data_IF_492181652526
#
_entry.id   IF_492181652526
#
_cell.length_a   1.000
_cell.length_b   1.000
_cell.length_c   1.000
_cell.angle_alpha   90.00
_cell.angle_beta   90.00
_cell.angle_gamma   90.00
#
_symmetry.space_group_name_H-M   'P 1'
#
loop_
_entity.id
_entity.type
_entity.pdbx_description
1 polymer ?
#
# COMPACT_ATOMS: atom_id res chain seq x y z
N UNK A 1 -13.47 13.21 15.98
CA UNK A 1 -12.76 12.69 14.99
C UNK A 1 -13.07 11.64 14.30
N UNK A 2 -13.46 11.92 12.78
CA UNK A 2 -13.94 10.73 12.15
C UNK A 2 -12.42 9.53 12.31
N UNK A 3 -13.25 8.25 12.26
CA UNK A 3 -11.94 7.23 11.60
C UNK A 3 -11.59 7.44 10.22
N UNK A 4 -10.70 8.05 9.84
CA UNK A 4 -10.19 7.79 8.55
C UNK A 4 -9.12 6.70 8.18
N UNK A 5 -10.76 6.19 7.16
CA UNK A 5 -9.84 4.85 7.04
C UNK A 5 -8.88 4.51 6.52
N UNK A 6 -7.41 4.25 7.45
CA UNK A 6 -5.98 4.41 6.44
C UNK A 6 -6.42 3.49 5.36
N UNK A 7 -6.90 2.26 4.89
CA UNK A 7 -6.84 1.99 3.72
C UNK A 7 -7.65 2.52 2.69
N UNK A 8 -8.38 3.17 2.77
CA UNK A 8 -8.81 4.07 2.04
C UNK A 8 -7.72 5.16 1.55
N UNK A 9 -7.31 6.26 2.23
CA UNK A 9 -6.30 6.74 1.98
C UNK A 9 -5.14 6.24 1.22
N UNK A 10 -4.55 4.91 1.78
CA UNK A 10 -3.63 4.38 0.96
C UNK A 10 -3.72 3.69 -0.23
N UNK A 11 -5.29 3.06 -0.55
CA UNK A 11 -5.70 3.41 -1.60
C UNK A 11 -5.84 4.44 -2.59
N UNK A 12 -6.48 5.20 -2.40
CA UNK A 12 -6.77 6.92 -3.10
C UNK A 12 -4.71 7.17 -3.63
N UNK A 13 -4.00 7.24 -2.67
CA UNK A 13 -2.39 7.53 -2.84
C UNK A 13 -2.16 6.57 -3.84
N UNK A 14 -2.38 5.01 -4.02
CA UNK A 14 -1.65 3.71 -4.93
C UNK A 14 -2.51 4.64 -6.32
N UNK A 15 -4.02 4.64 -6.40
CA UNK A 15 -5.02 5.18 -7.14
C UNK A 15 -4.03 6.65 -8.37
N UNK A 16 -3.25 7.50 -7.27
CA UNK A 16 -2.70 8.44 -7.72
C UNK A 16 -1.08 8.04 -8.78
N UNK A 17 -0.73 6.95 -8.32
CA UNK A 17 0.77 6.89 -8.74
C UNK A 17 0.72 6.53 -9.64
N UNK A 18 1.63 7.79 -10.66
CA UNK A 18 1.72 7.84 -11.64
C UNK A 18 3.30 7.50 -12.50
N UNK A 19 3.60 7.32 -13.86
CA UNK A 19 5.07 7.53 -13.96
C UNK A 19 5.44 8.75 -14.56
N UNK A 20 7.15 8.69 -14.65
CA UNK A 20 7.35 10.23 -15.15
C UNK A 20 6.63 10.61 -16.37
N UNK A 21 5.62 10.07 -17.66
CA UNK A 21 5.24 10.59 -18.72
C UNK A 21 3.42 10.54 -18.40
N UNK A 22 3.53 10.61 -16.78
CA UNK A 22 1.98 10.48 -16.04
C UNK A 22 1.00 9.55 -16.50
N UNK A 23 1.50 8.32 -17.12
CA UNK A 23 0.98 7.15 -16.75
C UNK A 23 0.10 6.63 -15.14
N UNK A 24 -0.75 5.99 -15.68
CA UNK A 24 -1.45 5.35 -14.36
C UNK A 24 -0.57 3.94 -14.17
N UNK A 25 0.13 4.14 -12.75
CA UNK A 25 0.73 2.89 -12.90
C UNK A 25 0.37 1.49 -12.43
N UNK A 26 -0.32 1.75 -11.56
CA UNK A 26 -1.66 0.86 -11.00
C UNK A 26 -3.24 0.81 -11.55
N UNK A 27 -3.71 -0.02 -12.25
CA UNK A 27 -4.73 0.22 -12.90
C UNK A 27 -5.80 0.13 -12.01
N UNK A 28 -5.95 -1.01 -10.97
CA UNK A 28 -7.04 -1.28 -10.21
C UNK A 28 -6.40 -1.30 -9.01
N UNK A 29 -6.79 -0.91 -7.48
CA UNK A 29 -6.63 -1.06 -6.15
C UNK A 29 -7.94 -1.44 -5.24
N UNK A 30 -7.56 -2.42 -4.48
CA UNK A 30 -9.06 -2.59 -3.61
C UNK A 30 -8.56 -2.82 -2.64
N UNK A 31 -9.97 -2.57 -1.35
CA UNK A 31 -9.30 -2.88 -0.07
C UNK A 31 -9.48 -4.00 0.57
N UNK A 32 -9.99 -5.10 -0.37
CA UNK A 32 -10.05 -6.52 0.56
C UNK A 32 -8.93 -7.72 -1.07
N UNK A 33 -9.04 -8.51 -0.28
CA UNK A 33 -8.16 -9.47 -1.55
C UNK A 33 -9.25 -9.49 -2.50
N UNK A 34 -9.08 -9.15 -3.88
CA UNK A 34 -9.72 -9.16 -4.62
C UNK A 34 -9.45 -10.44 -6.08
N UNK A 35 -10.77 -10.93 -6.36
CA UNK A 35 -10.20 -12.07 -7.52
C UNK A 35 -10.14 -11.91 -8.56
N UNK A 36 -10.71 -10.42 -9.37
CA UNK A 36 -11.58 -10.48 -10.39
C UNK A 36 -10.90 -9.03 -10.92
N UNK A 37 -9.43 -9.01 -10.93
CA UNK A 37 -9.11 -7.32 -11.74
C UNK A 37 -9.45 -7.07 -12.99
N UNK A 38 -10.13 -6.29 -13.66
CA UNK A 38 -10.04 -5.87 -14.99
C UNK A 38 -8.58 -5.83 -16.01
N UNK A 39 -7.54 -5.44 -15.31
CA UNK A 39 -6.04 -5.33 -15.87
C UNK A 39 -4.79 -5.53 -14.81
N UNK A 40 -3.45 -5.53 -15.62
CA UNK A 40 -2.52 -5.66 -14.59
C UNK A 40 -1.75 -4.45 -14.86
N UNK A 41 -1.11 -3.72 -13.98
CA UNK A 41 -1.07 -4.52 -12.55
C UNK A 41 -1.83 -3.87 -11.60
N UNK A 42 -2.44 -4.27 -10.50
CA UNK A 42 -4.03 -4.32 -9.73
C UNK A 42 -2.96 -4.39 -8.23
N UNK A 43 -3.59 -3.64 -7.43
CA UNK A 43 -3.03 -4.00 -6.09
C UNK A 43 -3.99 -4.28 -5.21
N UNK A 44 -3.95 -4.48 -4.01
CA UNK A 44 -4.92 -5.28 -2.90
C UNK A 44 -4.19 -4.07 -1.35
N UNK A 45 -4.91 -3.61 -0.72
CA UNK A 45 -4.57 -3.08 0.67
C UNK A 45 -5.48 -3.55 1.58
N UNK A 46 -4.97 -4.72 2.46
CA UNK A 46 -5.35 -5.22 3.39
C UNK A 46 -4.60 -4.90 4.68
N UNK A 47 -5.58 -4.80 5.78
CA UNK A 47 -5.75 -4.19 7.25
C UNK A 47 -5.19 -5.53 8.16
N UNK A 48 -3.88 -6.20 8.33
CA UNK A 48 -3.31 -7.45 8.95
C UNK A 48 -3.20 -7.32 10.12
N UNK A 49 -2.94 -6.32 10.64
CA UNK A 49 -3.13 -5.76 12.42
C UNK A 49 -3.23 -4.43 12.61
N UNK A 50 -4.13 -4.76 14.21
CA UNK A 50 -4.80 -3.71 15.21
C UNK A 50 -4.45 -3.63 16.49
N UNK A 51 -3.07 -3.18 16.97
CA UNK A 51 -2.62 -3.22 18.08
C UNK A 51 -3.00 -1.84 18.68
N UNK A 52 -3.12 -1.79 20.19
CA UNK A 52 -2.96 -0.77 21.26
C UNK A 52 -2.09 -1.07 22.34
N UNK A 53 -1.19 0.50 22.61
CA UNK A 53 -0.84 0.42 23.61
C UNK A 53 -0.80 1.61 24.69
N UNK A 54 -0.90 1.30 25.86
CA UNK A 54 -1.78 2.68 26.85
C UNK A 54 -0.02 3.01 27.24
N UNK A 55 0.16 4.69 26.54
CA UNK A 55 1.63 5.27 26.85
C UNK A 55 1.20 5.94 28.59
N UNK A 56 0.49 6.56 28.76
CA UNK A 56 -0.03 6.98 29.83
C UNK A 56 -1.30 7.31 30.27
N UNK A 57 -1.44 7.51 31.02
CA UNK A 57 -3.43 8.05 31.82
C UNK A 57 -3.86 8.82 30.81
N UNK A 58 -3.50 9.58 30.04
CA UNK A 58 -3.74 10.11 29.24
C UNK A 58 -3.45 10.24 27.78
N UNK A 59 -3.01 9.09 26.89
CA UNK A 59 -2.61 8.97 25.86
C UNK A 59 -2.21 7.36 25.64
N UNK A 60 -2.40 6.71 24.00
CA UNK A 60 -2.62 5.89 23.90
C UNK A 60 -1.99 5.73 22.55
N UNK A 61 -1.24 4.85 22.49
CA UNK A 61 -0.68 4.65 20.96
C UNK A 61 -1.54 3.66 20.56
N UNK A 62 -2.07 3.18 19.25
CA UNK A 62 -2.90 2.91 18.16
C UNK A 62 -1.41 2.12 17.10
N UNK A 63 -1.25 0.86 16.74
CA UNK A 63 -0.81 0.81 15.62
C UNK A 63 -1.42 -0.03 14.76
N UNK A 64 -1.29 -0.08 13.55
CA UNK A 64 -2.12 -0.48 12.18
C UNK A 64 -1.14 -1.10 11.39
N UNK A 65 -1.18 -2.11 11.01
CA UNK A 65 -0.38 -2.94 9.79
C UNK A 65 -1.27 -3.02 8.78
N UNK A 66 -0.96 -2.75 7.47
CA UNK A 66 -1.86 -2.95 6.28
C UNK A 66 -0.73 -3.80 5.32
N UNK A 67 -1.09 -4.52 4.68
CA UNK A 67 -0.44 -5.50 3.83
C UNK A 67 -0.80 -4.62 2.16
N UNK A 68 -0.01 -4.18 1.36
CA UNK A 68 -0.53 -3.87 0.43
C UNK A 68 0.73 -4.85 -0.51
N UNK A 69 -0.46 -5.41 -1.45
CA UNK A 69 0.01 -6.26 -2.55
C UNK A 69 -0.30 -5.70 -3.88
N UNK A 70 1.08 -5.80 -4.52
CA UNK A 70 0.90 -5.59 -6.13
C UNK A 70 0.95 -6.33 -6.70
N UNK A 71 0.41 -6.86 -8.16
CA UNK A 71 -0.37 -7.78 -8.95
C UNK A 71 0.71 -7.87 -10.30
N UNK A 72 1.43 -7.98 -11.24
CA UNK A 72 1.95 -7.65 -12.52
C UNK A 72 1.95 -9.38 -13.01
N UNK A 73 1.04 -9.62 -13.89
CA UNK A 73 0.92 -10.92 -14.95
C UNK A 73 2.60 -10.92 -15.96
N UNK A 74 2.62 -12.09 -15.74
CA UNK A 74 3.59 -12.31 -16.86
C UNK A 74 2.98 -13.49 -17.58
N UNK A 75 2.64 -12.92 -19.02
CA UNK A 75 1.96 -13.69 -20.01
C UNK A 75 2.64 -13.73 -21.42
N UNK A 76 3.07 -14.83 -22.27
CA UNK A 76 2.96 -14.38 -24.02
C UNK A 76 2.22 -13.75 -24.81
N UNK A 77 1.06 -13.18 -24.43
CA UNK A 77 0.13 -12.30 -24.75
C UNK A 77 0.02 -11.38 -23.97
N UNK A 78 0.80 -11.08 -23.08
CA UNK A 78 0.77 -10.09 -22.00
C UNK A 78 2.66 -9.01 -22.26
N UNK A 79 3.14 -9.08 -20.70
CA UNK A 79 4.35 -8.44 -20.82
C UNK A 79 5.30 -9.49 -20.73
N UNK A 80 6.43 -9.93 -21.24
CA UNK A 80 7.18 -10.10 -20.65
C UNK A 80 8.08 -10.58 -19.23
N UNK A 81 8.74 -11.69 -18.47
CA UNK A 81 8.75 -12.04 -16.82
C UNK A 81 10.09 -10.05 -17.63
N UNK A 82 10.90 -10.00 -18.08
CA UNK A 82 11.51 -8.97 -17.97
C UNK A 82 11.07 -7.55 -18.10
N UNK A 83 10.20 -6.94 -18.97
CA UNK A 83 8.96 -6.04 -19.08
C UNK A 83 8.41 -6.05 -17.73
N UNK A 84 7.91 -7.49 -16.78
CA UNK A 84 7.35 -7.13 -15.81
C UNK A 84 8.11 -7.23 -14.32
N UNK A 85 9.00 -7.51 -14.32
CA UNK A 85 10.08 -7.08 -13.35
C UNK A 85 10.19 -6.06 -13.62
N UNK A 86 10.61 -5.13 -14.55
CA UNK A 86 11.13 -3.47 -14.30
C UNK A 86 10.35 -2.93 -14.16
N UNK A 87 8.41 -3.09 -14.56
CA UNK A 87 7.42 -2.43 -13.98
C UNK A 87 7.17 -2.62 -12.48
N UNK A 88 7.34 -3.69 -11.89
CA UNK A 88 7.47 -4.11 -10.59
C UNK A 88 8.34 -3.24 -9.66
N UNK A 89 10.06 -3.21 -10.32
CA UNK A 89 10.68 -2.48 -9.46
C UNK A 89 10.53 -0.52 -9.76
N UNK A 90 10.10 -0.39 -10.73
CA UNK A 90 9.37 0.95 -10.78
C UNK A 90 8.50 1.59 -9.80
N UNK A 91 7.34 0.53 -9.66
CA UNK A 91 6.62 0.72 -8.79
C UNK A 91 6.65 0.53 -7.68
N UNK A 92 8.08 -0.21 -7.29
CA UNK A 92 8.60 -0.06 -6.02
C UNK A 92 9.13 1.09 -5.49
N UNK A 93 9.97 1.42 -5.90
CA UNK A 93 10.42 2.91 -5.90
C UNK A 93 9.77 3.98 -5.75
N UNK A 94 8.26 4.05 -6.39
CA UNK A 94 7.58 4.98 -6.58
C UNK A 94 6.90 4.84 -5.27
N UNK A 95 6.11 3.72 -4.87
CA UNK A 95 5.32 3.27 -3.71
C UNK A 95 6.74 3.26 -2.56
N UNK A 96 7.53 3.62 -2.28
CA UNK A 96 8.57 3.80 -1.05
C UNK A 96 8.59 5.53 -1.23
N UNK A 97 8.60 5.57 -2.27
CA UNK A 97 8.94 6.89 -2.52
C UNK A 97 7.63 8.30 -1.83
N UNK A 98 6.75 7.55 -2.41
CA UNK A 98 5.48 7.58 -1.87
C UNK A 98 5.22 8.01 -0.24
N UNK A 99 5.58 6.72 0.38
CA UNK A 99 5.73 6.95 1.36
C UNK A 99 7.28 7.48 2.69
N UNK A 100 7.46 7.90 1.96
CA UNK A 100 8.75 8.68 1.99
C UNK A 100 8.19 9.83 1.85
N UNK A 101 7.84 10.73 1.16
CA UNK A 101 7.81 12.43 0.90
C UNK A 101 6.22 12.29 1.97
N UNK A 102 5.43 11.53 2.20
CA UNK A 102 4.48 11.70 2.98
C UNK A 102 4.09 10.62 4.13
N UNK A 103 4.45 10.49 5.19
CA UNK A 103 5.29 10.05 6.38
C UNK A 103 3.81 10.57 7.31
N UNK A 104 2.67 11.00 7.02
CA UNK A 104 1.87 11.28 7.97
C UNK A 104 0.33 10.57 7.11
N UNK A 105 0.29 10.17 6.04
CA UNK A 105 -0.89 9.70 5.24
C UNK A 105 -1.81 11.02 5.15
N UNK A 106 -1.13 12.13 4.83
CA UNK A 106 -2.12 13.59 4.62
C UNK A 106 -3.06 13.61 3.45
N UNK A 107 -3.76 13.96 4.12
CA UNK A 107 -5.34 14.15 2.96
C UNK A 107 -5.86 15.38 3.14
N UNK A 108 -5.86 16.20 1.93
CA UNK A 108 -6.19 17.52 1.77
C UNK A 108 -5.29 18.11 3.18
N UNK A 109 -4.05 17.85 3.83
CA UNK A 109 -3.21 18.78 4.31
C UNK A 109 -4.07 18.33 6.06
N UNK A 110 -4.22 17.72 5.92
CA UNK A 110 -4.68 16.79 7.15
C UNK A 110 -3.81 15.69 7.37
N UNK A 111 -3.02 15.49 8.67
CA UNK A 111 -2.24 14.42 8.79
C UNK A 111 -3.42 13.00 8.90
N UNK A 112 -3.24 11.90 8.58
CA UNK A 112 -4.01 10.76 9.30
C UNK A 112 -3.57 10.19 10.09
N UNK A 113 -2.15 9.94 10.51
CA UNK A 113 -1.42 9.05 11.41
C UNK A 113 0.03 10.30 11.99
N UNK A 114 0.35 10.00 13.08
CA UNK A 114 1.38 10.55 13.29
C UNK A 114 2.91 10.20 13.02
N UNK A 115 2.91 8.81 12.32
CA UNK A 115 4.04 8.23 11.48
C UNK A 115 3.46 7.38 10.07
N UNK A 116 3.93 7.20 9.39
CA UNK A 116 4.01 5.49 8.73
C UNK A 116 5.07 4.98 8.37
N UNK A 117 5.49 4.01 8.62
CA UNK A 117 6.75 3.58 8.09
C UNK A 117 6.43 2.36 7.20
N UNK A 118 7.46 1.78 6.29
CA UNK A 118 7.39 0.83 5.34
C UNK A 118 8.28 -0.68 6.52
N UNK A 119 7.89 -1.53 6.66
CA UNK A 119 8.22 -2.84 7.96
C UNK A 119 8.93 -3.36 6.51
N UNK A 120 8.29 -4.23 5.66
CA UNK A 120 8.89 -5.09 4.63
C UNK A 120 8.22 -4.56 3.36
N UNK A 121 9.73 -5.09 2.38
CA UNK A 121 8.87 -5.18 0.94
C UNK A 121 9.73 -6.47 0.59
N UNK A 122 8.99 -7.24 -0.25
CA UNK A 122 9.05 -8.32 -0.99
C UNK A 122 9.16 -8.92 -2.34
N UNK A 123 9.59 -9.08 -2.98
CA UNK A 123 8.97 -9.77 -4.34
C UNK A 123 8.62 -11.45 -4.36
N UNK A 124 7.65 -11.58 -4.65
CA UNK A 124 7.21 -13.06 -4.27
C UNK A 124 6.93 -13.05 -6.23
N UNK A 125 6.78 -15.04 -6.61
CA UNK A 125 6.42 -15.59 -7.66
C UNK A 125 5.34 -16.20 -7.93
N UNK A 126 4.22 -16.02 -8.50
CA UNK A 126 3.25 -16.87 -8.88
C UNK A 126 3.44 -18.21 -8.88
N UNK A 127 2.77 -18.94 -8.93
CA UNK A 127 2.81 -20.63 -9.92
C UNK A 127 2.73 -20.68 -11.02
N UNK A 128 3.18 -21.87 -11.95
CA UNK A 128 3.08 -22.19 -13.04
C UNK A 128 1.69 -21.92 -14.09
N UNK A 129 0.60 -21.87 -12.83
CA UNK A 129 -0.93 -22.13 -13.09
C UNK A 129 -1.20 -20.70 -13.64
N UNK A 130 -0.08 -19.82 -12.69
CA UNK A 130 -0.67 -18.41 -12.14
C UNK A 130 0.65 -17.27 -11.91
N UNK A 131 1.24 -17.09 -13.52
CA UNK A 131 2.53 -16.74 -13.40
C UNK A 131 1.94 -14.96 -12.95
N UNK A 132 2.57 -14.82 -11.71
CA UNK A 132 2.64 -13.58 -11.42
C UNK A 132 3.75 -13.37 -11.03
N UNK A 133 4.21 -11.87 -10.61
CA UNK A 133 5.44 -11.31 -10.10
C UNK A 133 4.25 -10.13 -8.81
N UNK A 134 4.47 -10.54 -8.26
CA UNK A 134 3.82 -10.18 -6.65
C UNK A 134 4.97 -9.05 -5.43
N UNK A 135 4.48 -7.88 -6.15
CA UNK A 135 5.03 -6.96 -5.00
C UNK A 135 4.14 -6.57 -3.22
N UNK A 136 5.26 -7.45 -2.59
CA UNK A 136 4.22 -7.32 -0.92
C UNK A 136 4.72 -6.38 -0.11
N UNK A 137 4.13 -5.27 0.29
CA UNK A 137 4.32 -4.10 1.00
C UNK A 137 4.06 -4.39 2.71
N UNK A 138 4.73 -4.28 3.69
CA UNK A 138 4.01 -4.30 4.93
C UNK A 138 4.09 -2.46 5.40
N UNK A 139 3.03 -1.90 5.55
CA UNK A 139 2.99 -0.38 5.39
C UNK A 139 2.52 -0.66 7.33
N UNK A 140 3.39 -0.02 8.08
CA UNK A 140 2.64 0.17 9.57
C UNK A 140 2.62 1.62 9.94
N UNK A 141 1.60 1.93 10.30
CA UNK A 141 0.41 3.06 11.15
C UNK A 141 0.93 3.47 12.21
N UNK A 142 1.42 4.72 12.97
CA UNK A 142 1.20 4.57 14.15
C UNK A 142 0.45 6.13 14.75
N UNK A 143 -0.51 6.05 15.61
CA UNK A 143 -1.35 7.29 15.77
C UNK A 143 -1.38 7.04 17.55
N UNK A 144 -1.22 8.19 17.96
CA UNK A 144 -1.45 8.83 19.38
C UNK A 144 -2.68 9.25 19.29
N UNK A 145 -3.09 8.57 20.26
CA UNK A 145 -4.76 9.34 20.89
C UNK A 145 -4.47 9.78 22.40
N UNK A 146 -4.96 11.18 22.30
CA UNK A 146 -4.88 11.64 23.63
C UNK A 146 -7.04 11.25 24.36
N UNK A 147 -6.83 11.02 25.46
CA UNK A 147 -7.68 10.73 25.95
C UNK A 147 -7.77 12.01 26.60
N UNK A 148 -9.02 12.66 26.37
CA UNK A 148 -9.66 13.60 26.82
C UNK A 148 -10.28 13.50 28.34
N UNK A 149 -10.16 13.54 29.33
CA UNK A 149 -10.48 13.77 30.85
C UNK A 149 -11.93 14.17 30.38
#
# INVERSE_FOLDING_TARGET
MAYTDLKTIIKEKLEALKDDNENTLIKEVFIFDSNKPSGYPYATVVQSISEGEIIDNTRVERIYEISVKVFQEISEGGKSNEEAMELITILEDKIIDMFDNDRQLTVKGVPSCDRVDIVSVRKDYGTNESPYIILNFEVRCRKIINKTC
#
